data_IF_053704208785
#
_entry.id   IF_053704208785
#
_cell.length_a   1.000
_cell.length_b   1.000
_cell.length_c   1.000
_cell.angle_alpha   90.00
_cell.angle_beta   90.00
_cell.angle_gamma   90.00
#
_symmetry.space_group_name_H-M   'P 1'
#
loop_
_entity.id
_entity.type
_entity.pdbx_description
1 polymer ?
#
# COMPACT_ATOMS: atom_id res chain seq x y z
N UNK A 1 -32.23 7.45 65.89
CA UNK A 1 -32.24 7.69 64.20
C UNK A 1 -30.58 7.43 63.86
N UNK A 2 -30.77 5.83 63.24
CA UNK A 2 -29.82 5.34 62.71
C UNK A 2 -29.42 5.14 60.96
N UNK A 3 -28.60 5.83 60.96
CA UNK A 3 -28.36 6.06 58.90
C UNK A 3 -27.81 4.76 58.49
N UNK A 4 -28.53 4.44 57.52
CA UNK A 4 -28.79 2.70 57.00
C UNK A 4 -27.60 3.38 56.19
N UNK A 5 -26.41 2.37 55.54
CA UNK A 5 -25.47 2.11 55.45
C UNK A 5 -25.73 2.42 53.06
N UNK A 6 -25.01 2.94 53.21
CA UNK A 6 -24.93 2.99 51.46
C UNK A 6 -24.59 1.43 50.48
N UNK A 7 -25.29 1.48 49.58
CA UNK A 7 -24.93 -0.08 49.25
C UNK A 7 -23.66 0.45 48.37
N UNK A 8 -22.17 -0.24 48.29
CA UNK A 8 -21.35 -0.37 47.64
C UNK A 8 -21.88 -0.14 46.13
N UNK A 9 -20.74 0.51 45.63
CA UNK A 9 -20.81 0.78 44.10
C UNK A 9 -20.40 0.05 43.35
N UNK A 10 -21.50 -0.40 42.48
CA UNK A 10 -20.95 -1.60 41.36
C UNK A 10 -19.94 -0.38 40.39
N UNK A 11 -19.22 -1.80 40.41
CA UNK A 11 -17.86 -1.35 40.16
C UNK A 11 -18.16 -0.80 38.00
N UNK A 12 -18.22 -0.10 37.26
CA UNK A 12 -18.31 0.54 36.33
C UNK A 12 -17.54 -0.52 35.21
N UNK A 13 -18.19 -0.35 34.36
CA UNK A 13 -17.72 -1.31 32.55
C UNK A 13 -16.77 0.15 32.05
N UNK A 14 -15.59 -0.79 32.43
CA UNK A 14 -14.50 -0.05 31.89
C UNK A 14 -14.69 0.55 30.42
N UNK A 15 -14.74 1.55 30.06
CA UNK A 15 -15.08 1.56 28.23
C UNK A 15 -13.62 1.46 27.92
N UNK A 16 -13.24 -0.27 27.25
CA UNK A 16 -12.21 -0.63 26.46
C UNK A 16 -12.31 -0.08 25.46
N UNK A 17 -11.97 1.47 25.06
CA UNK A 17 -11.62 2.22 23.85
C UNK A 17 -10.46 1.75 23.50
N UNK A 18 -10.55 0.77 22.55
CA UNK A 18 -9.27 0.60 21.34
C UNK A 18 -8.76 1.62 20.71
N UNK A 19 -8.89 3.35 21.26
CA UNK A 19 -8.38 4.87 20.90
C UNK A 19 -7.08 4.56 21.42
N UNK A 20 -5.90 4.08 20.31
CA UNK A 20 -4.72 4.32 20.57
C UNK A 20 -3.92 2.47 19.97
N UNK A 21 -4.68 1.62 20.07
CA UNK A 21 -4.41 0.55 20.11
C UNK A 21 -4.08 0.49 18.58
N UNK A 22 -4.65 1.41 17.68
CA UNK A 22 -4.87 1.18 16.18
C UNK A 22 -3.73 1.91 15.61
N UNK A 23 -2.87 2.51 16.24
CA UNK A 23 -1.56 3.26 15.83
C UNK A 23 -0.47 2.65 15.60
N UNK A 24 -0.36 1.50 15.55
CA UNK A 24 1.24 0.77 15.13
C UNK A 24 0.88 0.56 13.85
N UNK A 25 -0.37 0.52 12.50
CA UNK A 25 0.04 0.39 10.99
C UNK A 25 0.63 2.11 10.45
N UNK A 26 0.39 3.19 11.70
CA UNK A 26 0.39 4.35 10.70
C UNK A 26 2.05 4.97 10.88
N UNK A 27 3.05 3.95 11.83
CA UNK A 27 4.31 4.12 11.29
C UNK A 27 5.36 2.47 10.64
N UNK A 28 4.53 1.52 10.05
CA UNK A 28 4.93 0.63 8.80
C UNK A 28 5.03 1.52 7.58
N UNK A 29 6.26 1.60 7.28
CA UNK A 29 6.88 2.58 5.96
C UNK A 29 6.94 1.65 4.86
N UNK A 30 7.09 0.32 5.10
CA UNK A 30 7.47 -0.78 4.41
C UNK A 30 6.64 -2.04 4.62
N UNK A 31 6.42 -2.92 3.24
CA UNK A 31 5.70 -3.71 3.37
C UNK A 31 6.43 -5.15 4.34
N UNK A 32 6.65 -6.02 4.84
CA UNK A 32 7.68 -6.95 4.73
C UNK A 32 7.61 -8.08 4.18
N UNK A 33 8.53 -8.67 3.19
CA UNK A 33 8.44 -9.38 2.12
C UNK A 33 7.94 -10.93 2.62
N UNK A 34 6.72 -11.10 2.59
CA UNK A 34 5.75 -11.82 2.93
C UNK A 34 5.71 -13.01 1.92
N UNK A 35 6.11 -13.99 1.62
CA UNK A 35 5.93 -15.40 0.73
C UNK A 35 5.31 -15.99 1.04
N UNK A 36 4.34 -16.55 0.29
CA UNK A 36 3.31 -17.66 0.64
C UNK A 36 4.23 -19.07 -0.19
N UNK A 37 4.07 -20.43 0.86
CA UNK A 37 3.90 -21.11 0.13
C UNK A 37 2.96 -21.64 -1.31
N UNK A 38 3.01 -21.83 -2.46
CA UNK A 38 2.68 -22.11 -3.25
C UNK A 38 1.09 -22.89 -3.06
N UNK A 39 -0.18 -22.61 -3.32
CA UNK A 39 -1.53 -23.56 -2.85
C UNK A 39 -1.29 -25.24 -3.13
N UNK A 40 -0.34 -25.20 -4.20
CA UNK A 40 -0.71 -26.70 -4.66
C UNK A 40 0.40 -27.32 -4.27
N UNK A 41 1.33 -26.91 -3.61
CA UNK A 41 3.02 -27.55 -3.46
C UNK A 41 3.23 -27.68 -1.67
N UNK A 42 2.03 -27.82 -1.05
CA UNK A 42 2.17 -28.08 0.63
C UNK A 42 0.95 -28.78 0.91
N UNK A 43 2.10 -29.20 2.18
CA UNK A 43 1.19 -30.47 3.17
C UNK A 43 0.86 -30.22 4.54
N UNK A 44 0.88 -28.68 4.98
CA UNK A 44 0.44 -28.22 6.20
C UNK A 44 -1.51 -28.27 6.22
N UNK A 45 -1.84 -28.66 7.13
CA UNK A 45 -3.13 -28.01 7.40
C UNK A 45 -3.88 -26.91 7.52
N UNK A 46 -5.03 -26.39 7.42
CA UNK A 46 -5.80 -25.01 7.95
C UNK A 46 -6.53 -25.53 8.79
N UNK A 47 -6.05 -24.87 10.02
CA UNK A 47 -6.79 -25.31 11.57
C UNK A 47 -8.00 -24.37 11.85
N UNK A 48 -9.10 -24.45 12.12
CA UNK A 48 -10.40 -23.59 12.66
C UNK A 48 -10.61 -24.08 13.98
N UNK A 49 -10.51 -22.76 14.90
CA UNK A 49 -11.07 -22.77 16.16
C UNK A 49 -12.15 -22.32 16.54
N UNK A 50 -13.14 -22.59 17.10
CA UNK A 50 -14.20 -21.56 17.84
C UNK A 50 -13.91 -20.62 18.31
N UNK A 51 -14.13 -19.85 17.97
CA UNK A 51 -14.12 -18.13 18.52
C UNK A 51 -15.04 -17.74 19.42
N UNK A 52 -15.37 -18.22 20.77
CA UNK A 52 -16.37 -18.12 22.11
C UNK A 52 -16.19 -16.73 21.88
N UNK A 53 -15.04 -15.99 22.30
CA UNK A 53 -14.98 -14.46 22.59
C UNK A 53 -14.28 -13.83 21.94
N UNK A 54 -14.67 -13.31 20.50
CA UNK A 54 -14.01 -12.67 19.57
C UNK A 54 -13.38 -11.39 19.64
N UNK A 55 -14.15 -10.21 20.77
CA UNK A 55 -13.39 -9.05 21.65
C UNK A 55 -12.23 -9.84 22.63
N UNK A 56 -12.34 -10.64 23.36
CA UNK A 56 -11.63 -10.75 23.61
C UNK A 56 -10.10 -11.07 23.43
N UNK A 57 -10.66 -12.06 22.24
CA UNK A 57 -9.05 -12.85 21.15
C UNK A 57 -8.54 -11.90 20.81
N UNK A 58 -9.27 -10.49 19.86
CA UNK A 58 -8.55 -9.47 19.89
C UNK A 58 -7.75 -8.78 20.11
N UNK A 59 -8.22 -8.27 22.02
CA UNK A 59 -7.75 -7.56 22.93
C UNK A 59 -6.33 -8.59 23.21
N UNK A 60 -6.87 -9.84 23.36
CA UNK A 60 -5.30 -11.07 24.08
C UNK A 60 -4.43 -11.30 23.21
N UNK A 61 -4.92 -11.10 22.08
CA UNK A 61 -3.71 -11.09 20.85
C UNK A 61 -2.92 -9.87 20.70
N UNK A 62 -3.46 -9.01 20.72
CA UNK A 62 -2.92 -7.57 20.39
C UNK A 62 -2.30 -7.38 21.73
N UNK A 63 -2.74 -7.47 22.59
CA UNK A 63 -1.50 -7.37 24.08
C UNK A 63 -0.53 -8.41 24.10
N UNK A 64 -0.94 -9.77 23.90
CA UNK A 64 0.36 -10.53 23.81
C UNK A 64 1.79 -10.24 22.63
N UNK A 65 1.30 -9.85 21.43
CA UNK A 65 2.44 -9.30 20.63
C UNK A 65 2.48 -7.67 20.77
N UNK A 66 2.23 -7.19 21.64
CA UNK A 66 2.70 -5.50 22.21
C UNK A 66 3.92 -6.22 23.08
N UNK A 67 3.52 -7.30 24.28
CA UNK A 67 4.47 -7.48 25.05
C UNK A 67 5.62 -8.24 24.35
N UNK A 68 5.59 -9.10 23.50
CA UNK A 68 6.51 -9.69 22.65
C UNK A 68 7.31 -8.76 22.18
N UNK A 69 7.15 -7.83 21.78
CA UNK A 69 7.77 -6.47 20.73
C UNK A 69 8.32 -5.59 21.56
N UNK A 70 8.23 -5.36 22.82
CA UNK A 70 8.31 -4.35 24.07
C UNK A 70 10.30 -4.86 24.22
N UNK A 71 10.41 -5.54 24.23
CA UNK A 71 12.22 -5.91 24.02
C UNK A 71 12.68 -5.35 22.52
N UNK A 72 12.33 -5.26 21.20
CA UNK A 72 12.39 -4.72 20.19
C UNK A 72 11.97 -3.64 19.81
N UNK A 73 11.31 -2.85 19.76
CA UNK A 73 10.71 -1.82 19.42
C UNK A 73 12.00 -0.70 18.94
N UNK A 74 13.18 -0.73 19.38
CA UNK A 74 14.37 0.28 19.09
C UNK A 74 14.78 -0.16 17.41
N UNK A 75 14.47 -1.67 17.38
CA UNK A 75 15.40 -1.75 16.06
C UNK A 75 15.10 -2.27 14.57
N UNK A 76 13.62 -3.10 14.92
CA UNK A 76 13.07 -3.84 13.87
C UNK A 76 11.58 -3.58 13.06
N UNK A 77 11.09 -2.18 12.26
CA UNK A 77 10.09 -1.36 12.27
C UNK A 77 8.92 -3.17 11.34
N UNK A 78 9.63 -4.12 10.66
CA UNK A 78 9.16 -5.32 10.18
C UNK A 78 8.28 -6.37 11.10
N UNK A 79 8.51 -6.08 12.51
CA UNK A 79 8.09 -7.50 13.20
C UNK A 79 6.45 -7.62 13.35
N UNK A 80 5.51 -6.70 12.92
CA UNK A 80 4.18 -6.56 13.18
C UNK A 80 3.48 -5.12 13.03
N UNK A 81 2.71 -6.39 12.30
CA UNK A 81 1.45 -4.73 11.82
C UNK A 81 0.11 -5.50 11.89
N UNK A 82 -0.65 -4.51 12.98
CA UNK A 82 -1.82 -5.03 13.85
C UNK A 82 -2.43 -3.80 12.70
N UNK A 83 -3.79 -4.33 12.14
CA UNK A 83 -4.96 -3.70 11.36
C UNK A 83 -5.59 -3.21 12.68
N UNK A 84 -6.15 -2.15 12.06
CA UNK A 84 -7.22 -1.68 13.14
C UNK A 84 -8.44 -2.64 12.91
N UNK A 85 -8.86 -3.72 14.49
CA UNK A 85 -9.74 -4.23 14.97
C UNK A 85 -11.11 -3.96 14.13
N UNK A 86 -11.31 -2.66 14.77
CA UNK A 86 -12.14 -1.92 14.68
C UNK A 86 -13.61 -2.99 15.40
N UNK A 87 -13.15 -3.23 16.98
CA UNK A 87 -13.33 -4.33 18.03
C UNK A 87 -14.60 -3.64 18.42
N UNK A 88 -14.98 -2.48 18.35
CA UNK A 88 -16.67 -2.03 18.53
C UNK A 88 -17.54 -2.69 17.72
N UNK A 89 -17.05 -3.01 16.52
CA UNK A 89 -18.30 -3.50 15.33
C UNK A 89 -18.53 -4.83 15.62
N UNK A 90 -18.03 -5.59 16.91
CA UNK A 90 -17.87 -6.86 16.97
C UNK A 90 -19.08 -7.26 17.84
N UNK A 91 -20.11 -7.58 17.47
CA UNK A 91 -21.40 -8.10 18.86
C UNK A 91 -20.56 -8.87 19.75
N UNK A 92 -20.67 -8.09 20.99
CA UNK A 92 -20.46 -9.27 22.04
C UNK A 92 -21.20 -10.60 22.17
N UNK A 93 -20.31 -11.50 22.46
CA UNK A 93 -21.03 -12.86 22.90
C UNK A 93 -21.55 -13.61 21.26
N UNK A 94 -21.49 -13.47 20.21
CA UNK A 94 -21.41 -14.29 18.87
C UNK A 94 -20.13 -14.95 18.92
N UNK A 95 -20.18 -16.13 18.07
CA UNK A 95 -19.31 -17.02 18.51
C UNK A 95 -18.57 -16.74 16.75
N UNK A 96 -17.66 -16.82 16.71
CA UNK A 96 -16.79 -16.66 15.21
C UNK A 96 -15.90 -18.06 15.11
N UNK A 97 -15.07 -18.04 13.93
CA UNK A 97 -13.80 -18.81 13.34
C UNK A 97 -12.73 -18.01 14.01
N UNK A 98 -11.34 -18.28 14.32
CA UNK A 98 -10.07 -18.71 14.36
C UNK A 98 -9.76 -19.29 13.52
N UNK A 99 -9.33 -19.21 12.47
CA UNK A 99 -8.32 -19.81 11.62
C UNK A 99 -7.12 -19.32 11.68
N UNK A 100 -6.12 -20.70 11.60
CA UNK A 100 -4.70 -20.39 11.84
C UNK A 100 -4.17 -21.47 10.81
N UNK A 101 -3.21 -20.68 10.32
CA UNK A 101 -2.13 -20.79 9.15
C UNK A 101 -0.79 -21.05 9.75
N UNK A 102 -0.39 -21.76 9.84
CA UNK A 102 1.41 -22.48 10.48
C UNK A 102 1.90 -22.73 9.78
N UNK A 103 3.60 -22.41 9.38
CA UNK A 103 4.16 -22.62 8.29
C UNK A 103 3.58 -22.57 6.60
N UNK A 104 2.55 -21.49 6.37
CA UNK A 104 1.82 -21.38 5.08
C UNK A 104 2.87 -20.15 4.41
N UNK A 105 3.97 -19.38 5.09
CA UNK A 105 4.22 -17.95 4.88
C UNK A 105 5.84 -18.24 5.58
N UNK A 106 6.23 -17.06 4.80
CA UNK A 106 7.76 -16.68 5.86
C UNK A 106 7.89 -15.26 5.12
N UNK A 107 8.74 -14.60 6.00
CA UNK A 107 9.18 -13.32 5.58
C UNK A 107 10.82 -13.53 5.02
N UNK A 108 11.00 -12.83 3.88
CA UNK A 108 12.14 -13.06 3.25
C UNK A 108 12.86 -12.04 3.94
N UNK A 109 14.26 -11.89 4.51
CA UNK A 109 14.72 -11.36 4.89
C UNK A 109 16.32 -10.75 3.94
N UNK A 110 16.38 -10.06 4.50
CA UNK A 110 17.27 -8.95 3.55
C UNK A 110 18.75 -9.33 3.35
N UNK A 111 18.97 -9.36 4.48
CA UNK A 111 20.57 -10.23 4.89
C UNK A 111 20.77 -11.82 4.79
N UNK A 112 19.89 -12.65 4.60
CA UNK A 112 19.88 -13.65 4.37
C UNK A 112 19.52 -14.78 2.87
N UNK A 113 20.00 -13.61 2.23
CA UNK A 113 19.59 -13.47 0.49
C UNK A 113 20.44 -15.03 0.63
N UNK A 114 20.20 -16.38 0.12
CA UNK A 114 20.76 -17.76 0.20
C UNK A 114 20.99 -19.00 0.86
N UNK A 115 19.79 -18.61 1.90
CA UNK A 115 19.02 -19.74 2.37
C UNK A 115 17.94 -20.32 1.75
N UNK A 116 17.88 -20.98 1.46
CA UNK A 116 16.19 -21.45 1.06
C UNK A 116 15.02 -21.19 1.54
N UNK A 117 15.17 -21.12 2.98
CA UNK A 117 14.04 -21.14 3.78
C UNK A 117 13.58 -19.92 4.64
N UNK A 118 12.93 -18.74 3.97
CA UNK A 118 12.78 -17.43 4.94
C UNK A 118 12.00 -17.92 6.63
N UNK A 119 11.86 -17.17 7.06
CA UNK A 119 11.74 -17.33 8.41
C UNK A 119 10.42 -17.48 8.41
N UNK A 120 9.63 -18.98 9.06
CA UNK A 120 8.18 -19.12 8.87
C UNK A 120 7.43 -18.08 10.05
N UNK A 121 6.07 -18.07 9.29
CA UNK A 121 5.12 -17.07 10.07
C UNK A 121 3.83 -17.67 10.53
N UNK A 122 3.64 -17.71 11.46
CA UNK A 122 2.05 -17.97 12.07
C UNK A 122 1.49 -16.88 11.64
N UNK A 123 -0.17 -17.06 10.70
CA UNK A 123 -0.91 -16.21 10.60
C UNK A 123 -2.53 -16.35 11.44
N UNK A 124 -3.16 -15.82 11.75
CA UNK A 124 -4.34 -15.85 12.86
C UNK A 124 -5.40 -15.19 11.45
N UNK A 125 -6.36 -15.50 11.62
CA UNK A 125 -7.60 -14.74 10.70
C UNK A 125 -8.92 -15.11 11.35
N UNK A 126 -9.47 -14.15 11.73
CA UNK A 126 -10.82 -14.13 13.09
C UNK A 126 -11.73 -13.51 11.83
N UNK A 127 -12.81 -14.57 11.36
CA UNK A 127 -14.39 -14.20 10.71
C UNK A 127 -15.01 -14.53 11.47
N UNK A 128 -15.47 -13.49 11.39
CA UNK A 128 -17.20 -13.42 12.32
C UNK A 128 -18.47 -13.63 11.25
N UNK A 129 -19.55 -14.28 11.57
CA UNK A 129 -20.68 -14.73 10.89
C UNK A 129 -21.31 -13.14 10.85
N UNK A 130 -21.50 -12.90 9.39
CA UNK A 130 -22.22 -11.47 8.85
C UNK A 130 -21.25 -10.30 8.82
N UNK A 131 -20.43 -10.62 9.03
CA UNK A 131 -19.50 -9.47 9.31
C UNK A 131 -18.47 -9.89 7.85
N UNK A 132 -18.31 -8.82 6.97
CA UNK A 132 -17.68 -8.91 5.94
C UNK A 132 -16.06 -8.53 5.91
N UNK A 133 -15.56 -7.97 7.55
CA UNK A 133 -14.48 -8.14 7.53
C UNK A 133 -13.35 -9.45 8.18
N UNK A 134 -12.55 -9.46 7.48
CA UNK A 134 -11.38 -10.61 8.16
C UNK A 134 -10.59 -10.08 9.13
N UNK A 135 -10.10 -10.16 10.26
CA UNK A 135 -9.32 -9.53 11.23
C UNK A 135 -8.47 -10.21 11.31
N UNK A 136 -7.21 -9.73 10.49
CA UNK A 136 -5.95 -10.83 10.75
C UNK A 136 -4.71 -10.19 11.90
N UNK A 137 -3.57 -11.41 11.73
CA UNK A 137 -2.57 -11.37 12.97
C UNK A 137 -1.14 -12.02 12.67
N UNK A 138 -0.33 -11.69 12.17
CA UNK A 138 0.56 -12.45 11.67
C UNK A 138 1.62 -12.17 12.74
N UNK A 139 2.38 -13.04 13.37
CA UNK A 139 3.64 -13.33 14.09
C UNK A 139 4.73 -14.25 13.78
N UNK A 140 5.96 -13.84 13.88
CA UNK A 140 7.25 -14.89 13.48
C UNK A 140 7.49 -15.34 15.33
N UNK A 141 7.65 -16.09 15.06
CA UNK A 141 8.03 -17.04 16.60
C UNK A 141 6.66 -18.44 17.19
N UNK A 142 7.05 -19.17 17.96
CA UNK A 142 6.27 -20.01 18.49
C UNK A 142 5.18 -19.34 19.05
N UNK A 143 3.82 -19.82 18.93
CA UNK A 143 2.86 -19.21 19.06
C UNK A 143 1.87 -19.82 20.18
N UNK A 144 2.41 -21.17 20.69
CA UNK A 144 1.58 -22.44 21.52
C UNK A 144 2.09 -21.33 23.12
N UNK A 145 2.30 -20.38 23.63
CA UNK A 145 1.99 -19.32 24.75
C UNK A 145 0.48 -18.65 24.38
N UNK A 146 0.54 -18.22 23.16
CA UNK A 146 -0.82 -17.65 22.50
C UNK A 146 -1.47 -18.62 23.21
N UNK A 147 -1.72 -19.92 22.16
CA UNK A 147 -2.25 -20.36 21.92
C UNK A 147 -3.08 -20.98 23.39
N UNK A 148 -2.25 -21.54 24.18
CA UNK A 148 -2.79 -21.73 25.76
C UNK A 148 -3.79 -20.82 26.57
N UNK A 149 -2.93 -19.61 26.05
CA UNK A 149 -3.41 -18.40 27.15
C UNK A 149 -4.70 -18.20 26.65
N UNK A 150 -5.13 -18.03 25.06
CA UNK A 150 -6.58 -18.01 25.12
C UNK A 150 -7.12 -19.23 24.89
N UNK A 151 -7.00 -20.71 25.33
CA UNK A 151 -7.75 -21.29 25.71
C UNK A 151 -8.23 -21.32 27.18
N UNK A 152 -6.84 -20.91 28.34
CA UNK A 152 -7.23 -20.76 29.23
C UNK A 152 -8.36 -19.87 30.18
N UNK A 153 -8.03 -18.80 29.09
CA UNK A 153 -9.23 -17.96 29.23
C UNK A 153 -10.46 -18.11 28.26
N UNK A 154 -10.67 -19.44 28.26
CA UNK A 154 -12.07 -20.13 27.49
C UNK A 154 -12.70 -19.39 26.16
N UNK A 155 -11.27 -18.17 25.59
CA UNK A 155 -11.91 -17.46 24.13
C UNK A 155 -11.53 -18.57 23.05
N UNK A 156 -10.97 -19.71 23.04
CA UNK A 156 -11.05 -20.22 22.10
C UNK A 156 -11.75 -22.17 22.49
N UNK A 157 -11.96 -22.69 21.37
CA UNK A 157 -12.21 -24.48 21.76
C UNK A 157 -10.91 -25.27 22.01
N UNK A 158 -11.71 -25.65 22.64
CA UNK A 158 -10.18 -26.93 23.29
C UNK A 158 -10.09 -27.82 21.84
N UNK A 159 -11.05 -28.03 21.20
CA UNK A 159 -10.97 -28.67 20.30
C UNK A 159 -11.25 -27.82 18.57
N UNK A 160 -10.18 -28.56 17.57
CA UNK A 160 -9.83 -27.74 16.32
C UNK A 160 -10.39 -28.46 15.39
N UNK A 161 -11.28 -28.04 14.57
CA UNK A 161 -11.42 -28.82 12.97
C UNK A 161 -9.75 -28.67 12.13
N UNK A 162 -9.82 -29.30 11.81
CA UNK A 162 -8.37 -29.52 10.91
C UNK A 162 -9.09 -29.86 9.12
N UNK A 163 -8.21 -29.28 8.45
CA UNK A 163 -8.83 -29.42 7.35
C UNK A 163 -7.79 -29.54 6.37
N UNK A 164 -7.33 -30.89 5.98
CA UNK A 164 -6.06 -31.09 5.47
C UNK A 164 -6.21 -31.40 4.28
N UNK A 165 -5.09 -30.90 3.31
CA UNK A 165 -5.06 -31.25 2.01
C UNK A 165 -4.48 -32.44 1.53
N UNK A 166 -5.48 -32.32 0.62
CA UNK A 166 -5.91 -33.83 -0.27
C UNK A 166 -4.59 -34.30 -1.37
N UNK A 167 -4.00 -35.30 -0.61
CA UNK A 167 -2.73 -36.18 -1.40
C UNK A 167 -2.40 -36.75 -2.73
N UNK A 168 -3.21 -36.25 -3.64
CA UNK A 168 -3.42 -36.87 -4.97
C UNK A 168 -3.44 -36.29 -6.30
N UNK A 169 -3.81 -34.54 -5.91
CA UNK A 169 -3.82 -33.35 -6.97
C UNK A 169 -2.16 -32.25 -7.44
N UNK A 170 -1.35 -33.15 -6.41
CA UNK A 170 0.27 -32.23 -7.15
C UNK A 170 0.07 -32.53 -8.24
N UNK A 171 0.58 -33.76 -9.24
CA UNK A 171 0.75 -33.94 -10.09
C UNK A 171 -0.04 -33.75 -11.69
N UNK A 172 -1.20 -33.04 -11.40
CA UNK A 172 -2.36 -32.80 -12.57
C UNK A 172 -2.57 -31.27 -12.50
N UNK A 173 -1.86 -30.48 -13.38
CA UNK A 173 -2.09 -28.93 -13.92
C UNK A 173 -3.50 -28.74 -14.22
N UNK A 174 -4.04 -29.61 -14.76
CA UNK A 174 -5.27 -29.20 -15.00
C UNK A 174 -6.46 -30.04 -14.18
N UNK A 175 -6.38 -30.16 -13.19
CA UNK A 175 -7.77 -30.92 -11.91
C UNK A 175 -7.86 -29.77 -10.93
N UNK A 176 -9.69 -29.74 -11.25
CA UNK A 176 -10.15 -28.86 -10.02
C UNK A 176 -9.53 -28.46 -8.67
N UNK A 177 -9.15 -27.53 -8.08
CA UNK A 177 -9.05 -26.81 -6.82
C UNK A 177 -9.61 -28.01 -5.79
N UNK A 178 -9.22 -28.11 -4.47
CA UNK A 178 -9.79 -29.01 -3.66
C UNK A 178 -10.55 -28.12 -2.83
N UNK A 179 -11.27 -28.13 -1.63
CA UNK A 179 -12.20 -27.22 -1.04
C UNK A 179 -10.56 -26.92 0.04
N UNK A 180 -9.61 -27.67 0.43
CA UNK A 180 -8.75 -26.96 0.92
C UNK A 180 -7.79 -25.58 0.63
N UNK A 181 -7.59 -26.30 -0.74
CA UNK A 181 -6.88 -25.02 -1.59
C UNK A 181 -7.67 -23.72 -2.11
N UNK A 182 -8.57 -24.14 -2.16
CA UNK A 182 -9.85 -22.76 -1.99
C UNK A 182 -10.11 -21.50 -0.56
N UNK A 183 -10.12 -22.45 0.21
CA UNK A 183 -9.84 -22.03 1.23
C UNK A 183 -8.96 -20.69 1.57
N UNK A 184 -7.41 -21.91 1.60
CA UNK A 184 -5.90 -21.16 2.02
C UNK A 184 -5.78 -20.21 0.76
N UNK A 185 -6.14 -19.99 -0.62
CA UNK A 185 -5.87 -19.16 -1.66
C UNK A 185 -6.73 -17.97 -1.08
N UNK A 186 -7.86 -18.30 -1.16
CA UNK A 186 -8.54 -17.05 -0.37
C UNK A 186 -7.94 -16.56 0.54
N UNK A 187 -7.93 -17.28 1.80
CA UNK A 187 -7.24 -16.87 2.97
C UNK A 187 -5.64 -15.54 2.33
N UNK A 188 -4.91 -16.46 1.76
CA UNK A 188 -3.88 -15.68 0.69
C UNK A 188 -3.93 -14.39 0.14
N UNK A 189 -5.16 -14.29 -0.63
CA UNK A 189 -5.61 -12.77 -1.35
C UNK A 189 -6.15 -12.23 -0.43
N UNK A 190 -7.19 -12.46 0.99
CA UNK A 190 -7.55 -11.67 1.66
C UNK A 190 -6.49 -11.29 2.60
N UNK A 191 -5.24 -12.06 2.93
CA UNK A 191 -4.39 -11.63 4.03
C UNK A 191 -3.44 -10.89 3.70
N UNK A 192 -2.95 -10.84 2.25
CA UNK A 192 -1.79 -9.98 1.24
C UNK A 192 -2.84 -8.96 0.91
N UNK A 193 -4.22 -8.67 1.16
CA UNK A 193 -4.93 -7.40 0.55
C UNK A 193 -4.58 -6.76 2.11
N UNK A 194 -5.34 -7.54 2.97
CA UNK A 194 -4.88 -7.09 4.08
C UNK A 194 -3.59 -5.89 5.40
N UNK A 195 -2.73 -6.42 4.81
CA UNK A 195 -1.51 -5.92 4.89
C UNK A 195 -0.85 -5.11 3.91
N UNK A 196 -1.37 -5.03 2.90
CA UNK A 196 -0.95 -3.78 1.89
C UNK A 196 -1.27 -2.60 2.64
N UNK A 197 0.06 -1.85 2.40
CA UNK A 197 0.05 -0.43 3.28
C UNK A 197 -0.91 0.46 2.14
N UNK A 198 -1.94 0.63 2.32
CA UNK A 198 -3.22 1.76 1.29
C UNK A 198 -1.71 2.86 0.53
N UNK A 199 -2.36 3.14 -0.60
CA UNK A 199 -1.48 4.18 -1.27
C UNK A 199 -1.33 5.65 -0.75
N UNK A 200 -0.85 6.25 -0.34
CA UNK A 200 -0.80 7.83 -0.57
C UNK A 200 -2.15 8.71 -1.47
N UNK A 201 -2.83 8.80 -0.83
CA UNK A 201 -3.49 10.18 -1.59
C UNK A 201 -3.47 10.63 -2.76
N UNK A 202 -1.93 11.28 -2.91
CA UNK A 202 -1.42 12.09 -4.09
C UNK A 202 -1.23 11.26 -4.82
N UNK A 203 -0.57 9.90 -4.56
CA UNK A 203 -0.14 8.79 -5.97
C UNK A 203 -1.68 8.23 -6.19
N UNK A 204 -2.88 7.89 -5.13
CA UNK A 204 -3.69 7.25 -5.40
C UNK A 204 -4.47 8.57 -6.21
N UNK A 205 -4.31 9.67 -6.14
CA UNK A 205 -5.34 10.04 -6.86
C UNK A 205 -4.85 10.84 -8.42
N UNK A 206 -3.35 10.30 -8.82
CA UNK A 206 -2.55 10.40 -9.65
C UNK A 206 -2.64 9.37 -10.40
N UNK A 207 -2.75 7.84 -10.12
CA UNK A 207 -3.15 7.04 -10.34
C UNK A 207 -4.66 6.95 -11.19
N UNK A 208 -5.54 7.55 -10.65
CA UNK A 208 -6.84 7.85 -11.32
C UNK A 208 -7.24 8.74 -12.51
N UNK A 209 -5.96 9.17 -12.58
CA UNK A 209 -5.92 10.77 -13.91
C UNK A 209 -5.25 9.99 -15.02
N UNK A 210 -4.71 8.71 -14.98
CA UNK A 210 -3.82 7.82 -15.95
C UNK A 210 -3.82 8.31 -17.37
N UNK A 211 -4.63 8.43 -18.07
CA UNK A 211 -4.31 8.66 -19.44
C UNK A 211 -3.51 10.03 -20.34
N UNK A 212 -3.36 11.18 -19.17
CA UNK A 212 -3.38 12.45 -20.09
C UNK A 212 -1.60 13.28 -19.58
N UNK A 213 -0.80 12.22 -19.26
CA UNK A 213 0.69 12.88 -18.88
C UNK A 213 1.46 12.53 -20.01
N UNK A 214 2.29 13.18 -20.80
CA UNK A 214 3.22 12.78 -21.59
C UNK A 214 4.49 11.90 -21.05
N UNK A 215 4.88 11.36 -21.38
CA UNK A 215 6.33 9.97 -21.22
C UNK A 215 7.42 10.53 -21.45
N UNK A 216 8.54 10.13 -21.17
CA UNK A 216 10.07 10.48 -21.71
C UNK A 216 9.90 9.15 -22.71
N UNK A 217 10.43 9.18 -23.88
CA UNK A 217 10.38 8.51 -25.33
C UNK A 217 11.59 7.78 -25.03
N UNK A 218 11.32 6.25 -25.46
CA UNK A 218 12.47 5.21 -25.05
C UNK A 218 13.41 5.59 -26.16
N UNK A 219 14.50 5.07 -25.48
CA UNK A 219 15.73 5.65 -26.07
C UNK A 219 16.13 7.00 -25.85
N UNK A 220 15.25 7.85 -24.93
CA UNK A 220 15.95 9.50 -25.13
C UNK A 220 16.43 9.54 -23.60
N UNK A 221 16.50 8.58 -22.65
CA UNK A 221 16.73 8.45 -21.51
C UNK A 221 18.53 9.37 -20.91
N UNK A 222 18.62 8.97 -21.57
CA UNK A 222 20.73 9.57 -21.27
C UNK A 222 20.60 10.76 -21.92
N UNK A 223 19.74 11.37 -23.14
CA UNK A 223 19.59 12.53 -23.13
C UNK A 223 18.96 13.37 -22.49
N UNK A 224 17.85 12.89 -21.73
CA UNK A 224 16.65 13.49 -20.79
C UNK A 224 17.51 14.01 -19.41
N UNK A 225 18.56 12.89 -18.95
CA UNK A 225 19.40 13.18 -18.06
C UNK A 225 20.18 14.31 -18.23
N UNK A 226 21.51 14.25 -19.51
CA UNK A 226 21.99 15.30 -19.49
C UNK A 226 21.74 16.58 -19.87
N UNK A 227 20.37 16.93 -20.16
CA UNK A 227 19.97 18.01 -20.61
C UNK A 227 19.15 18.58 -19.13
N UNK A 228 18.48 18.08 -18.21
CA UNK A 228 18.25 18.37 -17.39
C UNK A 228 19.71 18.37 -16.25
N UNK A 229 20.78 17.71 -16.34
CA UNK A 229 21.73 18.15 -14.98
C UNK A 229 22.76 19.46 -16.13
N UNK A 230 22.87 19.90 -17.06
CA UNK A 230 22.90 21.08 -17.63
C UNK A 230 21.71 22.03 -17.26
N UNK A 231 20.65 21.94 -16.97
CA UNK A 231 19.68 23.16 -16.46
C UNK A 231 19.99 24.11 -15.57
N UNK A 232 20.41 24.63 -15.86
CA UNK A 232 20.89 26.15 -14.72
C UNK A 232 19.75 26.48 -14.30
N UNK A 233 18.57 26.52 -14.61
CA UNK A 233 17.42 27.20 -14.13
C UNK A 233 17.30 26.24 -13.19
N UNK A 234 17.12 24.52 -13.03
CA UNK A 234 16.66 23.83 -12.25
C UNK A 234 17.09 23.60 -10.99
N UNK A 235 18.49 24.06 -10.85
CA UNK A 235 19.27 24.21 -10.05
C UNK A 235 19.56 25.17 -9.54
N UNK A 236 18.77 26.84 -9.77
CA UNK A 236 18.83 27.59 -8.94
C UNK A 236 18.57 28.40 -8.09
N UNK A 237 18.66 27.17 -6.99
CA UNK A 237 18.74 27.49 -5.73
C UNK A 237 19.91 27.18 -4.53
N UNK A 238 19.85 27.27 -3.48
CA UNK A 238 20.48 26.83 -2.25
C UNK A 238 20.44 25.64 -1.78
N UNK A 239 18.81 24.88 -1.72
CA UNK A 239 18.60 23.83 -1.23
C UNK A 239 19.57 22.74 -2.07
N UNK A 240 19.60 21.40 -1.21
CA UNK A 240 19.66 20.25 -1.74
C UNK A 240 19.13 19.78 -2.22
N UNK A 241 19.01 18.82 -3.21
CA UNK A 241 18.43 17.70 -3.27
C UNK A 241 17.73 16.62 -2.75
N UNK A 242 16.59 16.54 -2.54
CA UNK A 242 15.31 15.47 -1.75
C UNK A 242 16.00 14.31 -1.88
N UNK A 243 16.85 13.46 -1.06
CA UNK A 243 16.76 11.94 -1.18
C UNK A 243 15.39 11.30 -1.36
N UNK A 244 15.37 10.27 -2.62
CA UNK A 244 14.00 9.76 -2.90
C UNK A 244 14.40 8.04 -2.84
N UNK A 245 15.80 7.96 -2.45
CA UNK A 245 15.76 6.38 -2.36
C UNK A 245 14.74 5.38 -1.59
N UNK A 246 14.72 6.24 -0.88
CA UNK A 246 13.18 5.44 0.39
C UNK A 246 11.60 5.80 -0.41
N UNK A 247 11.78 6.17 -1.32
CA UNK A 247 10.10 6.65 -1.95
C UNK A 247 9.70 5.68 -2.10
N UNK A 248 8.50 4.84 -1.43
CA UNK A 248 7.74 3.88 -2.01
C UNK A 248 7.39 4.15 -3.58
N UNK A 249 7.25 5.24 -4.31
CA UNK A 249 6.46 5.73 -5.70
C UNK A 249 7.74 5.56 -6.30
N UNK A 250 9.31 5.32 -5.96
CA UNK A 250 10.47 5.86 -6.46
C UNK A 250 10.10 5.02 -8.12
N UNK A 251 9.73 4.12 -8.11
CA UNK A 251 9.62 2.95 -9.67
C UNK A 251 8.70 3.59 -10.07
N UNK A 252 7.73 4.11 -9.86
CA UNK A 252 6.46 4.52 -10.63
C UNK A 252 6.97 5.97 -11.68
N UNK A 253 7.94 6.76 -11.30
CA UNK A 253 8.68 8.10 -12.23
C UNK A 253 9.74 7.32 -12.84
N UNK A 254 10.05 7.77 -14.14
CA UNK A 254 10.95 7.50 -14.53
C UNK A 254 12.15 8.23 -14.25
N UNK A 255 13.48 7.99 -14.56
CA UNK A 255 14.71 8.38 -13.80
C UNK A 255 14.85 9.69 -14.42
N UNK A 256 14.58 10.58 -15.24
CA UNK A 256 15.15 11.88 -15.49
C UNK A 256 13.87 12.72 -14.48
N UNK A 257 12.75 11.89 -14.13
CA UNK A 257 11.67 12.41 -13.50
C UNK A 257 11.81 12.37 -12.41
N UNK A 258 12.42 11.52 -11.79
CA UNK A 258 12.65 11.69 -10.44
C UNK A 258 13.89 12.81 -9.53
N UNK A 259 15.23 12.97 -11.12
CA UNK A 259 15.92 13.92 -10.87
C UNK A 259 15.03 15.29 -10.46
N UNK A 260 14.28 15.33 -10.86
CA UNK A 260 13.52 16.51 -11.10
C UNK A 260 12.63 16.47 -9.88
N UNK A 261 11.64 15.62 -9.48
CA UNK A 261 10.84 15.75 -8.14
C UNK A 261 11.76 16.01 -6.75
N UNK A 262 13.19 15.71 -7.29
CA UNK A 262 13.91 15.50 -6.09
C UNK A 262 14.54 16.91 -5.89
N UNK A 263 14.90 17.64 -7.17
CA UNK A 263 15.63 19.34 -7.46
C UNK A 263 14.64 20.11 -7.04
N UNK A 264 12.85 19.62 -6.86
CA UNK A 264 11.99 20.17 -6.44
C UNK A 264 11.60 20.14 -5.15
N UNK A 265 12.25 19.13 -4.17
CA UNK A 265 11.45 18.58 -3.22
C UNK A 265 10.44 18.41 -2.81
N UNK A 266 9.91 17.36 -3.91
CA UNK A 266 8.92 16.29 -4.21
C UNK A 266 9.26 15.01 -3.84
N UNK A 267 7.62 14.34 -3.12
CA UNK A 267 8.02 13.52 -3.01
C UNK A 267 7.50 12.48 -4.25
N UNK A 268 7.96 11.21 -4.78
CA UNK A 268 7.26 10.90 -6.11
C UNK A 268 6.03 11.03 -6.54
N UNK A 269 5.31 10.64 -5.24
CA UNK A 269 3.13 10.45 -5.65
C UNK A 269 3.02 11.94 -5.84
N UNK A 270 3.71 12.81 -5.18
CA UNK A 270 3.37 14.15 -5.37
C UNK A 270 3.64 14.95 -6.29
N UNK A 271 4.48 14.76 -7.21
CA UNK A 271 5.28 15.19 -8.49
C UNK A 271 4.27 14.58 -9.32
N UNK A 272 4.38 13.10 -9.55
CA UNK A 272 2.99 12.66 -10.48
C UNK A 272 1.59 13.08 -10.70
N UNK A 273 1.47 13.41 -9.41
CA UNK A 273 -0.51 14.13 -9.10
C UNK A 273 -0.28 15.35 -9.63
N UNK A 274 1.00 16.20 -9.49
CA UNK A 274 0.67 17.56 -9.70
C UNK A 274 1.15 17.42 -11.59
N UNK A 275 1.89 16.40 -12.03
CA UNK A 275 1.95 16.49 -13.25
C UNK A 275 0.65 15.84 -14.22
N UNK A 276 0.10 14.98 -13.83
CA UNK A 276 -0.96 14.47 -14.25
C UNK A 276 -2.43 15.93 -14.22
N UNK A 277 -2.22 16.69 -13.35
CA UNK A 277 -3.13 17.86 -13.04
C UNK A 277 -3.22 18.36 -14.17
N UNK A 278 -1.39 19.05 -14.22
CA UNK A 278 -1.65 20.01 -14.99
C UNK A 278 -1.64 19.60 -16.52
N UNK A 279 -1.43 18.53 -16.67
CA UNK A 279 -1.45 18.15 -18.32
C UNK A 279 -2.97 17.85 -18.37
N UNK A 280 -4.05 17.49 -17.82
CA UNK A 280 -5.06 17.17 -18.20
C UNK A 280 -6.03 19.13 -18.20
N UNK A 281 -5.60 19.66 -16.93
CA UNK A 281 -5.93 20.79 -17.05
C UNK A 281 -5.22 21.51 -18.33
N UNK A 282 -4.58 21.19 -18.79
CA UNK A 282 -3.59 21.81 -20.01
C UNK A 282 -4.64 21.49 -21.23
N UNK A 283 -4.39 20.00 -21.24
CA UNK A 283 -6.14 19.06 -22.18
C UNK A 283 -7.04 20.05 -22.45
N UNK A 284 -7.66 20.16 -21.12
CA UNK A 284 -9.02 20.95 -21.01
C UNK A 284 -9.39 21.92 -21.59
N UNK A 285 -8.12 23.00 -21.17
CA UNK A 285 -7.99 24.25 -21.68
C UNK A 285 -7.65 24.49 -23.08
N UNK A 286 -7.00 23.40 -23.83
CA UNK A 286 -6.78 23.80 -25.01
C UNK A 286 -7.73 23.23 -25.99
N UNK A 287 -8.58 21.94 -25.64
CA UNK A 287 -9.73 21.86 -26.55
C UNK A 287 -11.08 22.89 -26.25
N UNK A 288 -11.35 23.37 -24.98
CA UNK A 288 -11.87 24.03 -25.26
C UNK A 288 -11.73 25.43 -25.61
N UNK A 289 -10.08 25.80 -26.27
CA UNK A 289 -9.52 27.07 -27.29
C UNK A 289 -9.63 26.49 -28.44
N UNK A 290 -9.89 25.22 -28.91
CA UNK A 290 -9.84 24.37 -29.74
C UNK A 290 -9.51 25.38 -31.38
N UNK A 291 -10.47 26.73 -31.17
CA UNK A 291 -10.35 27.36 -32.28
C UNK A 291 -8.78 28.10 -32.64
N UNK A 292 -8.39 28.10 -31.92
CA UNK A 292 -6.76 28.66 -31.78
C UNK A 292 -5.72 28.00 -32.24
N UNK A 293 -5.60 26.78 -31.97
CA UNK A 293 -4.59 25.75 -31.85
C UNK A 293 -4.36 25.14 -33.03
N UNK A 294 -5.03 25.15 -33.72
CA UNK A 294 -5.79 24.29 -34.92
C UNK A 294 -5.35 25.01 -36.45
N UNK A 295 -5.21 26.12 -35.32
CA UNK A 295 -5.03 27.75 -36.95
C UNK A 295 -3.74 27.89 -36.50
N UNK A 296 -2.47 27.02 -36.39
CA UNK A 296 -1.34 27.83 -36.18
C UNK A 296 -0.95 28.49 -35.06
N UNK A 297 -1.61 28.76 -33.76
CA UNK A 297 -1.42 29.24 -32.70
C UNK A 297 -0.41 28.64 -32.13
N UNK A 298 0.62 29.07 -31.34
CA UNK A 298 1.81 28.95 -30.61
C UNK A 298 1.26 28.38 -29.35
N UNK A 299 1.53 27.22 -28.74
CA UNK A 299 1.35 26.36 -27.37
C UNK A 299 2.01 27.35 -26.68
N UNK A 300 0.88 28.02 -25.48
CA UNK A 300 1.37 28.37 -24.14
C UNK A 300 2.49 29.05 -23.89
N UNK A 301 3.10 30.05 -23.22
CA UNK A 301 4.73 30.55 -23.19
C UNK A 301 4.56 29.88 -21.47
N UNK A 302 6.07 29.29 -21.92
CA UNK A 302 6.69 28.65 -20.20
C UNK A 302 6.08 29.46 -19.20
N UNK A 303 6.47 30.68 -19.18
CA UNK A 303 5.54 31.78 -18.21
C UNK A 303 4.54 31.14 -17.73
N UNK A 304 2.87 31.13 -19.04
CA UNK A 304 1.87 31.35 -18.34
C UNK A 304 1.87 29.53 -17.84
N UNK A 305 2.37 28.55 -18.41
CA UNK A 305 2.78 27.60 -17.85
C UNK A 305 3.07 27.55 -15.90
N UNK A 306 4.30 28.41 -15.71
CA UNK A 306 4.59 28.57 -14.07
C UNK A 306 3.44 29.61 -13.69
N UNK A 307 2.34 30.61 -14.39
CA UNK A 307 1.78 30.97 -13.43
C UNK A 307 0.58 30.64 -13.19
N UNK A 308 0.12 29.22 -14.21
CA UNK A 308 -0.84 28.05 -13.58
C UNK A 308 -0.30 27.65 -12.56
N UNK A 309 1.09 27.21 -12.27
CA UNK A 309 1.24 26.44 -11.41
C UNK A 309 1.03 27.14 -9.79
N UNK A 310 1.68 28.29 -9.92
CA UNK A 310 1.56 29.70 -9.16
C UNK A 310 0.22 29.58 -8.24
N UNK A 311 -0.99 29.90 -9.51
CA UNK A 311 -2.39 29.85 -8.99
C UNK A 311 -2.98 28.78 -8.61
N UNK A 312 -2.47 27.46 -8.57
CA UNK A 312 -3.59 26.12 -8.71
C UNK A 312 -2.77 26.06 -7.23
N UNK A 313 -1.59 25.55 -6.91
CA UNK A 313 -0.56 25.06 -6.08
C UNK A 313 -0.18 26.15 -5.04
N UNK A 314 -0.50 27.44 -5.46
CA UNK A 314 -0.37 28.82 -4.66
C UNK A 314 1.50 28.44 -4.37
N UNK A 315 2.25 28.01 -4.80
CA UNK A 315 3.57 27.82 -5.53
C UNK A 315 4.65 29.19 -5.83
N UNK A 316 5.69 29.55 -4.98
CA UNK A 316 6.48 30.56 -5.60
C UNK A 316 7.13 30.14 -7.21
N UNK A 317 6.40 31.80 -7.65
CA UNK A 317 6.97 31.78 -9.32
C UNK A 317 7.96 31.08 -9.70
N UNK A 318 8.90 31.22 -8.44
CA UNK A 318 10.29 30.74 -9.04
C UNK A 318 10.59 29.24 -9.41
N UNK A 319 9.65 28.64 -8.28
CA UNK A 319 9.98 27.26 -8.23
C UNK A 319 8.75 26.54 -9.30
N UNK A 320 7.78 27.03 -9.69
CA UNK A 320 7.02 26.74 -10.45
C UNK A 320 7.85 26.99 -12.02
N UNK A 321 8.89 28.02 -12.05
CA UNK A 321 9.46 28.41 -13.43
C UNK A 321 10.62 26.87 -13.56
N UNK A 322 10.80 26.90 -12.56
CA UNK A 322 11.86 25.63 -12.44
C UNK A 322 11.54 24.14 -12.78
N UNK A 323 10.10 23.86 -12.41
CA UNK A 323 9.50 22.93 -12.44
C UNK A 323 9.16 22.48 -14.08
N UNK A 324 8.69 23.60 -14.86
CA UNK A 324 8.54 23.78 -16.35
C UNK A 324 9.67 24.11 -16.91
N UNK A 325 10.79 24.60 -16.49
CA UNK A 325 11.83 24.31 -17.39
C UNK A 325 12.15 23.15 -17.07
N UNK A 326 12.40 22.18 -16.32
CA UNK A 326 12.56 20.64 -16.00
C UNK A 326 11.57 19.42 -16.89
N UNK A 327 10.47 20.16 -17.27
CA UNK A 327 9.46 19.67 -18.28
C UNK A 327 9.60 19.87 -19.82
N UNK A 328 9.84 21.12 -19.90
CA UNK A 328 10.90 21.45 -20.89
C UNK A 328 12.20 20.45 -21.49
N UNK A 329 12.70 20.56 -20.15
CA UNK A 329 14.07 19.81 -21.37
C UNK A 329 14.05 18.01 -21.30
N UNK A 330 13.09 17.80 -20.32
CA UNK A 330 12.72 15.83 -21.03
C UNK A 330 11.48 16.46 -21.99
N UNK A 331 11.31 17.13 -22.99
CA UNK A 331 10.61 17.18 -24.06
C UNK A 331 8.77 17.12 -23.39
N UNK A 332 8.52 17.30 -22.34
CA UNK A 332 6.89 17.18 -21.94
C UNK A 332 6.19 18.48 -22.51
N UNK A 333 7.12 19.42 -23.06
CA UNK A 333 6.55 21.04 -23.37
C UNK A 333 6.81 21.01 -25.18
N UNK A 334 7.57 20.01 -25.87
CA UNK A 334 7.99 19.87 -27.03
C UNK A 334 6.50 20.48 -27.67
N UNK A 335 6.70 21.34 -28.72
CA UNK A 335 5.04 21.64 -29.19
C UNK A 335 4.98 20.63 -30.77
N UNK A 336 5.62 19.91 -30.93
CA UNK A 336 5.20 18.60 -32.38
C UNK A 336 4.29 17.24 -31.20
N UNK A 337 5.05 17.25 -29.89
CA UNK A 337 4.85 16.38 -29.20
C UNK A 337 3.03 16.53 -28.73
N UNK A 338 3.46 17.55 -28.34
CA UNK A 338 1.61 18.50 -27.65
C UNK A 338 1.18 18.58 -29.06
N UNK A 339 1.46 18.91 -29.95
CA UNK A 339 0.65 18.98 -30.99
C UNK A 339 -0.65 17.47 -31.24
N UNK A 340 0.49 16.77 -31.30
CA UNK A 340 0.37 15.35 -32.04
C UNK A 340 -0.61 14.77 -31.01
N UNK A 341 -0.12 15.05 -29.71
CA UNK A 341 -1.47 14.12 -28.41
C UNK A 341 -2.62 15.22 -28.27
N UNK A 342 -2.84 16.11 -28.60
CA UNK A 342 -4.06 16.86 -28.00
C UNK A 342 -4.51 16.78 -29.24
N UNK A 343 -4.13 16.19 -30.55
CA UNK A 343 -5.56 15.49 -31.45
C UNK A 343 -5.53 14.41 -31.56
N UNK A 344 -4.91 13.40 -30.60
CA UNK A 344 -5.30 12.05 -30.55
C UNK A 344 -5.80 12.18 -29.05
N UNK A 345 -6.85 13.26 -29.05
CA UNK A 345 -7.70 13.35 -27.90
C UNK A 345 -6.84 13.86 -26.48
N UNK A 346 -5.63 14.10 -26.19
CA UNK A 346 -5.43 13.87 -25.46
C UNK A 346 -4.91 12.69 -24.37
N UNK A 347 -5.15 11.96 -25.52
CA UNK A 347 -4.35 10.38 -24.72
C UNK A 347 -3.16 9.98 -25.58
N UNK A 348 -1.96 9.75 -24.45
CA UNK A 348 -0.77 8.89 -25.66
C UNK A 348 -1.21 7.44 -25.55
N UNK A 349 -1.22 7.17 -27.09
CA UNK A 349 -1.38 5.97 -27.55
C UNK A 349 -0.45 5.06 -26.60
N UNK A 350 -1.23 3.57 -25.82
CA UNK A 350 -0.72 2.84 -25.68
C UNK A 350 -0.13 2.43 -26.09
N UNK A 351 1.59 1.92 -26.95
CA UNK A 351 2.33 1.58 -27.66
C UNK A 351 1.89 0.66 -28.37
N UNK A 352 1.47 0.27 -29.83
CA UNK A 352 0.97 -0.50 -30.34
C UNK A 352 1.78 -1.71 -30.52
N UNK A 353 0.88 -2.57 -29.66
CA UNK A 353 0.77 -4.14 -29.61
C UNK A 353 0.89 -4.13 -30.92
N UNK A 354 2.40 -4.79 -31.06
CA UNK A 354 2.97 -5.31 -32.57
C UNK A 354 1.47 -6.36 -32.80
N UNK A 355 1.55 -5.96 -34.20
CA UNK A 355 0.67 -6.71 -35.17
C UNK A 355 2.17 -7.70 -35.54
N UNK A 356 1.76 -9.49 -35.09
CA UNK A 356 2.33 -9.87 -35.37
C UNK A 356 2.28 -10.24 -37.06
N UNK A 357 3.30 -10.16 -37.74
CA UNK A 357 3.30 -10.90 -39.13
C UNK A 357 4.22 -12.19 -38.96
#
# INVERSE_FOLDING_TARGET
MAKQPQPAAKPSPSPCSAKGVDLNSLRATALPSIVFKPARKHDFPVVVLTARNPVAICIMIKQWLLDQLNPFLEKDDHLLRIEPLEVFQLEPRRTGSLILLEDAAHIEDAEHKGRSDGIPIAIFALLMPKDPRVRFFYIQGPITPLLNRLASELCISETARVIKPTPHLHDNVDATPDHHCRIYTWLQEAFLSAIAIPDHKDYANAVSMTDYAPFIKEGEDDLAMAKLQSCDVLYATKDEPTDLSDDRYVFALHKAERVLAAALGLRCGEYLLIKRHFFRAFKDDVLYNEKKLLKNAKVRTEYAHAQWLEKFYEWKLTRAKRLVAGWREVGFLEEDRIRAWIRSGGQFELGEHYDEE
#
